data_IF_541467735904
#
_entry.id   IF_541467735904
#
_cell.length_a   1.000
_cell.length_b   1.000
_cell.length_c   1.000
_cell.angle_alpha   90.00
_cell.angle_beta   90.00
_cell.angle_gamma   90.00
#
_symmetry.space_group_name_H-M   'P 1'
#
loop_
_entity.id
_entity.type
_entity.pdbx_description
1 polymer ?
#
# COMPACT_ATOMS: atom_id res chain seq x y z
N UNK A 1 13.72 -12.28 -1.30
CA UNK A 1 12.72 -13.18 -1.83
C UNK A 1 11.38 -12.83 -2.15
N UNK A 2 11.03 -13.06 -3.60
CA UNK A 2 10.00 -12.35 -3.79
C UNK A 2 8.66 -13.66 -3.33
N UNK A 3 7.56 -13.11 -2.94
CA UNK A 3 6.18 -13.53 -2.60
C UNK A 3 5.93 -14.31 -3.97
N UNK A 4 5.85 -15.40 -4.45
CA UNK A 4 5.14 -16.09 -5.33
C UNK A 4 3.81 -16.88 -4.88
N UNK A 5 2.97 -17.13 -5.78
CA UNK A 5 1.76 -17.54 -5.70
C UNK A 5 1.60 -19.14 -5.04
N UNK A 6 2.92 -19.86 -5.28
CA UNK A 6 3.28 -20.71 -4.60
C UNK A 6 3.07 -21.14 -2.93
N UNK A 7 3.90 -20.02 -2.61
CA UNK A 7 3.82 -19.26 -1.12
C UNK A 7 2.68 -19.39 -0.33
N UNK A 8 1.93 -18.36 -1.04
CA UNK A 8 0.53 -17.70 -0.65
C UNK A 8 -0.23 -19.06 -0.37
N UNK A 9 -0.33 -20.02 -1.71
CA UNK A 9 -1.51 -20.82 -1.53
C UNK A 9 -0.94 -21.81 -0.60
N UNK A 10 0.60 -22.28 -0.01
CA UNK A 10 0.92 -22.59 0.95
C UNK A 10 0.29 -22.40 2.58
N UNK A 11 0.41 -21.02 2.26
CA UNK A 11 -0.17 -20.41 3.59
C UNK A 11 -1.99 -20.63 3.84
N UNK A 12 -2.47 -20.74 2.53
CA UNK A 12 -4.00 -20.62 2.81
C UNK A 12 -4.03 -22.21 2.77
N UNK A 13 -3.50 -23.18 2.51
CA UNK A 13 -3.67 -24.71 2.58
C UNK A 13 -3.73 -25.17 3.58
N UNK A 14 -2.06 -24.29 4.43
CA UNK A 14 -2.12 -25.14 5.93
C UNK A 14 -2.63 -23.74 6.74
N UNK A 15 -3.57 -22.95 6.30
CA UNK A 15 -4.22 -22.16 7.43
C UNK A 15 -3.06 -21.66 8.14
N UNK A 16 -2.34 -20.71 7.52
CA UNK A 16 -1.61 -19.81 8.58
C UNK A 16 -2.03 -19.10 9.81
N UNK A 17 -2.10 -18.47 10.93
CA UNK A 17 -2.52 -17.65 11.48
C UNK A 17 -1.52 -16.54 12.26
N UNK A 18 -1.74 -15.10 11.54
CA UNK A 18 -0.98 -14.24 11.86
C UNK A 18 -1.02 -13.78 13.71
N UNK A 19 -0.01 -12.93 14.26
CA UNK A 19 -0.53 -13.24 15.58
C UNK A 19 -0.70 -11.71 16.00
N UNK A 20 -1.85 -11.18 16.55
CA UNK A 20 -2.22 -9.79 16.94
C UNK A 20 -2.74 -9.27 18.13
N UNK A 21 -3.31 -8.38 18.50
CA UNK A 21 -3.58 -8.08 19.69
C UNK A 21 -5.14 -8.69 19.95
N UNK A 22 -5.93 -8.95 18.41
CA UNK A 22 -6.98 -9.18 19.13
C UNK A 22 -6.74 -11.07 18.62
N UNK A 23 -6.23 -11.31 19.05
CA UNK A 23 -5.81 -13.02 18.60
C UNK A 23 -5.52 -13.19 17.22
N UNK A 24 -5.50 -13.96 16.82
CA UNK A 24 -4.92 -14.50 15.30
C UNK A 24 -5.78 -14.67 14.49
N UNK A 25 -5.04 -13.85 12.99
CA UNK A 25 -5.68 -13.49 12.12
C UNK A 25 -5.36 -14.11 10.82
N UNK A 26 -6.12 -14.61 9.98
CA UNK A 26 -6.02 -15.45 8.57
C UNK A 26 -5.14 -14.56 7.79
N UNK A 27 -4.90 -14.96 6.92
CA UNK A 27 -4.67 -14.28 5.44
C UNK A 27 -4.97 -13.24 4.79
N UNK A 28 -6.35 -13.91 4.68
CA UNK A 28 -7.61 -12.85 3.93
C UNK A 28 -7.21 -11.97 5.14
N UNK A 29 -7.36 -12.14 6.05
CA UNK A 29 -7.90 -10.51 7.82
C UNK A 29 -6.13 -10.11 7.38
N UNK A 30 -5.35 -10.19 6.68
CA UNK A 30 -3.66 -9.26 6.72
C UNK A 30 -4.25 -7.75 5.84
N UNK A 31 -5.40 -8.49 4.54
CA UNK A 31 -5.53 -7.96 3.54
C UNK A 31 -6.21 -6.45 3.95
N UNK A 32 -7.40 -6.95 4.68
CA UNK A 32 -8.40 -5.62 5.52
C UNK A 32 -7.36 -4.68 6.11
N UNK A 33 -6.74 -5.02 6.98
CA UNK A 33 -5.73 -4.62 8.18
C UNK A 33 -4.85 -3.08 7.48
N UNK A 34 -5.13 -1.99 8.30
CA UNK A 34 -4.51 -0.63 7.75
C UNK A 34 -3.23 -1.10 8.35
N UNK A 35 -2.33 -0.18 7.57
CA UNK A 35 -0.68 0.10 7.76
C UNK A 35 -0.29 0.61 9.06
N UNK A 36 -0.93 1.33 9.71
CA UNK A 36 -0.72 1.53 11.27
C UNK A 36 -2.30 2.01 11.48
N UNK A 37 -2.36 2.14 12.98
CA UNK A 37 -3.52 2.82 13.68
C UNK A 37 -4.50 1.52 13.99
N UNK A 38 -5.63 1.78 14.51
CA UNK A 38 -6.53 0.90 14.47
C UNK A 38 -6.00 0.37 16.03
N UNK A 39 -5.63 1.01 17.07
CA UNK A 39 -5.19 0.52 18.44
C UNK A 39 -4.36 -0.73 18.99
N UNK A 40 -3.62 -0.29 17.39
CA UNK A 40 -2.67 -1.26 17.52
C UNK A 40 -3.11 -2.69 16.15
N UNK A 41 -3.91 -3.13 16.04
CA UNK A 41 -4.18 -3.54 14.98
C UNK A 41 -4.56 -3.37 13.63
N UNK A 42 -2.95 -3.74 13.54
CA UNK A 42 -2.49 -2.85 12.21
C UNK A 42 -1.28 -3.77 11.28
N UNK A 43 -0.92 -3.88 9.89
CA UNK A 43 -0.06 -4.55 9.58
C UNK A 43 1.64 -4.46 10.15
N UNK A 44 2.08 -3.20 10.19
CA UNK A 44 2.90 -2.59 10.69
C UNK A 44 3.16 -3.71 12.53
N UNK A 45 2.34 -3.42 13.51
CA UNK A 45 2.18 -4.17 14.52
C UNK A 45 2.18 -6.00 14.20
N UNK A 46 1.38 -6.52 12.98
CA UNK A 46 1.66 -7.84 12.93
C UNK A 46 3.02 -8.28 12.99
N UNK A 47 3.74 -7.29 11.63
CA UNK A 47 4.92 -7.62 11.28
C UNK A 47 6.08 -7.15 12.57
N UNK A 48 6.02 -5.90 13.43
CA UNK A 48 6.82 -6.76 14.50
C UNK A 48 6.85 -7.19 15.30
N UNK A 49 5.69 -8.12 15.67
CA UNK A 49 4.99 -9.35 16.56
C UNK A 49 5.99 -10.68 15.89
N UNK A 50 5.78 -10.88 14.52
CA UNK A 50 6.61 -12.03 13.79
C UNK A 50 8.20 -11.69 13.69
N UNK A 51 8.26 -10.57 13.68
CA UNK A 51 9.74 -10.50 13.89
C UNK A 51 10.56 -11.40 14.93
N UNK A 52 9.86 -10.23 16.01
CA UNK A 52 10.05 -10.32 17.58
C UNK A 52 10.21 -12.37 18.05
N UNK A 53 8.88 -13.19 17.45
CA UNK A 53 8.89 -14.60 17.20
C UNK A 53 10.17 -15.05 16.95
N UNK A 54 10.20 -14.89 15.42
CA UNK A 54 11.87 -14.81 14.69
C UNK A 54 13.04 -15.00 15.35
N UNK A 55 13.08 -13.93 15.80
CA UNK A 55 14.59 -13.29 16.12
C UNK A 55 14.49 -14.21 18.07
N UNK A 56 13.51 -14.37 18.30
CA UNK A 56 13.61 -15.17 19.64
C UNK A 56 13.94 -16.59 19.43
N UNK A 57 13.10 -17.47 18.24
CA UNK A 57 13.32 -18.79 18.07
C UNK A 57 14.94 -18.72 17.17
N UNK A 58 15.38 -18.04 16.42
CA UNK A 58 16.98 -17.82 16.32
C UNK A 58 18.22 -17.90 17.07
N UNK A 59 16.88 -17.02 18.47
CA UNK A 59 18.33 -16.15 19.80
C UNK A 59 18.36 -17.60 20.33
N UNK A 60 17.40 -18.57 20.43
CA UNK A 60 17.32 -19.51 21.54
C UNK A 60 18.49 -20.64 21.05
N UNK A 61 19.86 -20.45 21.49
CA UNK A 61 20.39 -21.56 21.51
C UNK A 61 20.40 -22.56 22.05
N UNK A 62 20.20 -24.06 21.84
CA UNK A 62 19.93 -25.27 22.26
C UNK A 62 21.67 -25.97 22.16
N UNK A 63 21.77 -26.46 23.43
CA UNK A 63 23.10 -26.91 23.06
C UNK A 63 22.93 -28.54 23.10
N UNK A 64 21.81 -29.00 22.66
CA UNK A 64 21.71 -30.27 22.06
C UNK A 64 20.96 -30.46 21.05
N UNK A 65 21.00 -29.83 20.33
CA UNK A 65 20.80 -29.72 18.62
C UNK A 65 19.75 -28.78 18.17
N UNK A 66 19.82 -28.27 17.06
CA UNK A 66 18.86 -28.11 16.50
C UNK A 66 17.41 -29.06 16.09
N UNK A 67 16.70 -28.89 16.37
CA UNK A 67 15.76 -30.12 15.96
C UNK A 67 15.01 -29.84 14.43
N UNK A 68 14.77 -30.34 13.72
CA UNK A 68 14.16 -30.31 12.61
C UNK A 68 13.02 -29.40 12.69
N UNK A 69 12.04 -29.44 13.71
CA UNK A 69 10.86 -28.69 13.80
C UNK A 69 11.32 -27.50 14.03
N UNK A 70 12.27 -27.14 14.86
CA UNK A 70 12.72 -25.69 15.31
C UNK A 70 12.95 -24.86 13.78
N UNK A 71 13.98 -25.77 12.88
CA UNK A 71 13.71 -24.90 11.96
C UNK A 71 13.05 -24.86 10.89
N UNK A 72 12.12 -25.49 10.67
CA UNK A 72 10.50 -25.70 10.44
C UNK A 72 9.88 -24.59 10.39
N UNK A 73 9.80 -24.31 12.10
CA UNK A 73 9.25 -22.80 12.41
C UNK A 73 9.92 -21.52 12.38
N UNK A 74 11.47 -21.85 12.10
CA UNK A 74 12.22 -20.55 12.16
C UNK A 74 11.71 -20.20 10.54
N UNK A 75 11.52 -20.91 9.76
CA UNK A 75 11.55 -20.98 8.08
C UNK A 75 10.03 -20.55 8.17
N UNK A 76 8.85 -21.27 8.39
CA UNK A 76 7.55 -20.82 8.74
C UNK A 76 7.06 -19.41 9.20
N UNK A 77 8.55 -18.72 10.34
CA UNK A 77 8.36 -17.11 11.14
C UNK A 77 8.49 -16.59 9.72
N UNK A 78 10.05 -16.80 8.96
CA UNK A 78 10.37 -15.91 8.07
C UNK A 78 9.22 -15.86 6.78
N UNK A 79 9.06 -16.77 6.55
CA UNK A 79 7.71 -16.96 5.42
C UNK A 79 7.19 -15.91 5.21
N UNK A 80 6.66 -15.76 6.71
CA UNK A 80 5.10 -15.07 7.44
C UNK A 80 5.87 -13.71 7.46
N UNK A 81 6.60 -13.43 7.91
CA UNK A 81 7.11 -12.12 8.12
C UNK A 81 6.95 -11.55 6.31
N UNK A 82 7.82 -12.25 5.28
CA UNK A 82 7.83 -11.62 4.10
C UNK A 82 6.00 -11.67 3.19
N UNK A 83 5.64 -12.35 3.91
CA UNK A 83 4.43 -12.21 3.39
C UNK A 83 3.49 -10.63 3.84
N UNK A 84 3.96 -10.39 5.28
CA UNK A 84 3.58 -9.22 6.12
C UNK A 84 4.09 -8.01 5.11
N UNK A 85 5.47 -8.10 5.30
CA UNK A 85 6.19 -7.49 4.55
C UNK A 85 5.68 -6.80 3.15
N UNK A 86 5.59 -7.92 2.54
CA UNK A 86 5.07 -7.86 1.08
C UNK A 86 3.83 -6.87 0.31
N UNK A 87 2.73 -7.62 1.75
CA UNK A 87 1.00 -7.01 1.41
C UNK A 87 1.44 -5.23 1.95
N UNK A 88 2.68 -4.94 3.06
CA UNK A 88 2.91 -3.65 3.42
C UNK A 88 3.41 -2.73 2.64
N UNK A 89 4.55 -3.06 1.60
CA UNK A 89 4.97 -2.49 0.59
C UNK A 89 3.80 -2.10 -0.70
N UNK A 90 3.08 -3.34 -0.95
CA UNK A 90 2.10 -3.14 -1.75
C UNK A 90 0.91 -2.07 -1.70
N UNK A 91 0.26 -2.02 -0.45
CA UNK A 91 -0.33 -0.87 0.07
C UNK A 91 0.45 0.33 0.20
N UNK A 92 1.51 0.42 0.40
CA UNK A 92 2.39 1.63 0.40
C UNK A 92 2.63 2.52 -0.70
N UNK A 93 2.69 1.26 -2.14
CA UNK A 93 2.83 2.02 -3.02
C UNK A 93 1.77 2.08 -4.19
N UNK A 94 0.53 1.65 -3.45
CA UNK A 94 -1.22 1.84 -3.66
C UNK A 94 -1.27 3.25 -3.15
N UNK A 95 -0.77 3.82 -2.01
CA UNK A 95 -0.92 4.69 -1.68
C UNK A 95 -0.22 5.89 -1.69
N UNK A 96 0.77 5.77 -2.08
CA UNK A 96 1.60 6.64 -2.93
C UNK A 96 0.93 6.97 -4.45
N UNK A 97 0.67 5.86 -5.05
CA UNK A 97 -0.40 5.85 -6.65
C UNK A 97 -1.33 7.04 -6.43
N UNK A 98 -2.20 6.79 -5.10
CA UNK A 98 -3.24 7.46 -5.03
C UNK A 98 -3.32 9.32 -4.60
N UNK A 99 -1.89 9.28 -3.69
CA UNK A 99 -1.73 10.51 -3.40
C UNK A 99 -0.86 11.56 -5.02
N UNK A 100 0.03 11.00 -6.09
CA UNK A 100 0.03 11.02 -6.79
C UNK A 100 -1.33 11.64 -7.97
N UNK A 101 -2.05 10.93 -7.87
CA UNK A 101 -3.03 11.05 -8.47
C UNK A 101 -3.99 12.29 -8.34
N UNK A 102 -4.07 12.48 -6.81
CA UNK A 102 -4.65 13.52 -6.08
C UNK A 102 -4.02 15.17 -6.56
N UNK A 103 -2.67 14.81 -6.66
CA UNK A 103 -1.51 15.73 -7.31
C UNK A 103 -1.92 16.53 -8.43
N UNK A 104 -2.06 15.37 -9.68
CA UNK A 104 -2.24 15.65 -10.66
C UNK A 104 -3.51 16.08 -10.90
N UNK A 105 -4.64 15.68 -10.50
CA UNK A 105 -5.73 16.19 -10.71
C UNK A 105 -5.85 17.72 -10.15
N UNK A 106 -5.30 18.02 -8.84
CA UNK A 106 -5.22 19.47 -8.58
C UNK A 106 -4.59 20.43 -9.48
N UNK A 107 -3.36 19.82 -9.71
CA UNK A 107 -2.46 20.51 -10.72
C UNK A 107 -3.17 20.91 -12.25
N UNK A 108 -4.15 19.50 -12.96
CA UNK A 108 -4.78 19.82 -13.69
C UNK A 108 -5.89 20.55 -13.84
N UNK A 109 -6.22 21.00 -12.63
CA UNK A 109 -7.58 21.95 -12.03
C UNK A 109 -6.95 23.03 -12.05
N UNK A 110 -5.60 23.34 -11.10
CA UNK A 110 -5.02 24.72 -11.28
C UNK A 110 -4.99 25.41 -13.09
N UNK A 111 -4.21 24.45 -13.40
CA UNK A 111 -3.62 24.76 -15.00
C UNK A 111 -5.14 25.14 -16.35
N UNK A 112 -5.61 24.38 -15.99
CA UNK A 112 -7.30 24.78 -16.66
C UNK A 112 -8.03 26.28 -16.29
N UNK A 113 -7.80 26.31 -14.75
CA UNK A 113 -8.46 28.14 -14.21
C UNK A 113 -7.55 28.86 -14.90
N UNK A 114 -6.21 28.88 -15.01
CA UNK A 114 -5.59 29.54 -15.62
C UNK A 114 -5.41 29.47 -17.04
N UNK A 115 -5.93 28.79 -17.76
CA UNK A 115 -5.91 28.80 -18.82
C UNK A 115 -7.75 29.44 -19.22
N UNK A 116 -8.06 29.07 -18.45
CA UNK A 116 -10.00 29.48 -18.56
C UNK A 116 -9.46 31.29 -18.30
N UNK A 117 -8.52 31.60 -17.74
CA UNK A 117 -8.57 33.42 -17.00
C UNK A 117 -7.31 33.46 -18.55
N UNK A 118 -7.22 33.31 -18.85
CA UNK A 118 -6.21 34.08 -19.78
C UNK A 118 -6.92 33.43 -21.69
N UNK A 119 -7.67 32.92 -21.62
CA UNK A 119 -9.07 33.13 -22.35
C UNK A 119 -9.61 34.15 -22.27
N UNK A 120 -10.44 34.49 -20.93
CA UNK A 120 -10.96 35.27 -20.54
C UNK A 120 -10.33 36.27 -20.98
N UNK A 121 -9.02 37.09 -20.57
CA UNK A 121 -8.25 37.70 -20.82
C UNK A 121 -7.85 38.40 -22.19
N UNK A 122 -7.93 37.08 -22.89
CA UNK A 122 -7.59 37.29 -24.44
C UNK A 122 -9.01 38.08 -25.28
N UNK A 123 -9.90 37.36 -24.40
CA UNK A 123 -11.63 38.13 -25.31
C UNK A 123 -11.72 39.26 -24.47
N UNK A 124 -11.35 39.68 -22.99
CA UNK A 124 -11.37 41.03 -22.48
C UNK A 124 -10.81 42.28 -23.45
N UNK A 125 -9.32 41.91 -23.65
CA UNK A 125 -8.60 42.40 -24.77
C UNK A 125 -9.51 43.03 -26.36
N UNK A 126 -9.86 42.05 -26.58
CA UNK A 126 -10.67 42.08 -27.98
C UNK A 126 -11.23 43.47 -28.15
N UNK A 127 -11.38 44.20 -29.45
CA UNK A 127 -12.66 45.02 -29.67
C UNK A 127 -13.59 44.60 -29.90
N UNK A 128 -14.78 45.55 -29.79
CA UNK A 128 -16.48 44.76 -29.91
C UNK A 128 -16.60 44.19 -31.69
N UNK A 129 -15.67 45.05 -32.13
CA UNK A 129 -15.82 44.18 -33.92
C UNK A 129 -14.83 43.09 -33.92
N UNK A 130 -13.87 43.30 -33.41
CA UNK A 130 -13.15 41.44 -33.22
C UNK A 130 -14.28 40.33 -32.30
N UNK A 131 -15.01 40.83 -31.55
CA UNK A 131 -15.54 40.04 -30.55
C UNK A 131 -16.72 39.36 -31.38
N UNK A 132 -17.57 40.20 -32.13
CA UNK A 132 -18.90 40.56 -33.16
C UNK A 132 -18.34 39.27 -34.46
N UNK A 133 -17.05 39.14 -35.13
CA UNK A 133 -16.52 38.73 -35.79
C UNK A 133 -15.88 37.31 -36.07
N UNK A 134 -15.58 37.22 -34.47
CA UNK A 134 -15.74 35.76 -33.74
C UNK A 134 -17.01 34.67 -33.81
N UNK A 135 -17.79 36.07 -33.10
CA UNK A 135 -19.35 35.28 -33.44
C UNK A 135 -20.05 35.10 -34.30
N UNK A 136 -20.03 35.66 -35.34
CA UNK A 136 -20.50 35.37 -36.69
C UNK A 136 -19.54 34.11 -37.20
N UNK A 137 -18.15 34.37 -37.11
CA UNK A 137 -17.99 33.07 -37.71
C UNK A 137 -18.29 31.47 -36.85
N UNK A 138 -18.85 31.35 -35.81
CA UNK A 138 -19.31 30.14 -34.75
C UNK A 138 -20.72 30.15 -35.31
N UNK A 139 -21.17 31.06 -36.13
CA UNK A 139 -22.89 30.54 -37.09
C UNK A 139 -22.88 29.51 -37.94
#
# INVERSE_FOLDING_TARGET
MELNTTTILKALEQKWRFPSKRGVLSLEDLFDLPLTKNNGVNLDAVAIEINKQFQEKQGSTSFVQSTSENTAEINKLETMLEIVKTIIKQRQEENEAKLKRVEIASKRKQLQELIDQKQAEAFASLSLEELQAQLDSLK
#
